data_IF_061377622361
#
_entry.id   IF_061377622361
#
_cell.length_a   1.000
_cell.length_b   1.000
_cell.length_c   1.000
_cell.angle_alpha   90.00
_cell.angle_beta   90.00
_cell.angle_gamma   90.00
#
_symmetry.space_group_name_H-M   'P 1'
#
loop_
_entity.id
_entity.type
_entity.pdbx_description
1 polymer ?
#
# COMPACT_ATOMS: atom_id res chain seq x y z
N UNK A 1 -9.49 -9.72 5.69
CA UNK A 1 -8.55 -8.86 4.96
C UNK A 1 -9.43 -8.78 3.21
N UNK A 2 -10.21 -9.76 2.59
CA UNK A 2 -10.82 -10.21 1.69
C UNK A 2 -11.46 -9.04 0.82
N UNK A 3 -12.51 -8.47 2.68
CA UNK A 3 -13.21 -7.05 1.85
C UNK A 3 -12.24 -5.59 1.00
N UNK A 4 -10.82 -5.45 1.84
CA UNK A 4 -9.93 -4.49 1.56
C UNK A 4 -9.56 -5.17 0.19
N UNK A 5 -9.44 -6.09 -0.29
CA UNK A 5 -8.70 -7.00 -1.12
C UNK A 5 -9.63 -6.84 -2.54
N UNK A 6 -10.91 -6.96 -2.15
CA UNK A 6 -12.12 -6.94 -3.24
C UNK A 6 -12.36 -5.92 -3.87
N UNK A 7 -12.36 -4.88 -2.75
CA UNK A 7 -12.67 -3.26 -2.63
C UNK A 7 -11.37 -1.96 -2.90
N UNK A 8 -11.35 -2.30 -4.67
CA UNK A 8 -10.19 -1.11 -5.31
C UNK A 8 -10.01 -0.04 -4.39
N UNK A 9 -10.87 0.95 -4.10
CA UNK A 9 -11.10 2.34 -3.56
C UNK A 9 -10.45 2.53 -2.04
N UNK A 10 -10.14 1.11 -1.16
CA UNK A 10 -9.06 1.39 -0.63
C UNK A 10 -7.60 1.80 -0.84
N UNK A 11 -7.02 1.23 -1.83
CA UNK A 11 -5.83 1.86 -1.97
C UNK A 11 -5.56 3.27 -1.88
N UNK A 12 -6.75 4.09 -2.60
CA UNK A 12 -6.88 5.71 -2.52
C UNK A 12 -7.08 5.82 -1.34
N UNK A 13 -7.47 5.62 -0.21
CA UNK A 13 -8.16 5.91 1.21
C UNK A 13 -7.07 5.36 1.99
N UNK A 14 -6.31 4.42 1.71
CA UNK A 14 -4.76 3.97 2.73
C UNK A 14 -4.01 4.91 1.95
N UNK A 15 -4.02 5.22 0.91
CA UNK A 15 -3.09 6.52 0.36
C UNK A 15 -2.87 7.35 0.92
N UNK A 16 -4.22 7.96 0.82
CA UNK A 16 -4.79 9.24 1.44
C UNK A 16 -4.09 9.46 3.48
N UNK A 17 -4.54 8.12 3.96
CA UNK A 17 -4.04 7.94 5.31
C UNK A 17 -2.88 8.21 5.74
N UNK A 18 -1.90 7.54 4.86
CA UNK A 18 -0.35 7.50 4.92
C UNK A 18 -0.03 9.06 4.55
N UNK A 19 -0.79 9.88 3.81
CA UNK A 19 -0.24 11.40 3.91
C UNK A 19 -0.21 12.10 5.07
N UNK A 20 -1.81 11.87 6.22
CA UNK A 20 -1.53 12.38 7.25
C UNK A 20 -0.33 12.97 8.68
N UNK A 21 -0.19 13.97 9.09
CA UNK A 21 0.73 14.24 9.68
C UNK A 21 0.73 13.61 10.98
N UNK A 22 -0.10 12.63 11.35
CA UNK A 22 -0.56 11.84 12.32
C UNK A 22 0.56 10.57 12.75
N UNK A 23 1.43 10.41 13.28
CA UNK A 23 2.24 9.32 12.78
C UNK A 23 1.16 7.60 13.72
N UNK A 24 0.56 8.41 14.27
CA UNK A 24 -0.41 6.65 14.93
C UNK A 24 -0.79 6.48 13.83
N UNK A 25 -1.28 7.00 13.00
CA UNK A 25 -2.36 6.64 11.94
C UNK A 25 -1.75 5.97 10.83
N UNK A 26 -0.32 6.61 10.11
CA UNK A 26 0.43 6.31 9.45
C UNK A 26 1.23 4.48 10.49
N UNK A 27 1.49 4.68 11.29
CA UNK A 27 1.76 3.31 11.95
C UNK A 27 0.69 2.36 11.79
N UNK A 28 -0.64 2.51 12.08
CA UNK A 28 -2.03 1.33 11.85
C UNK A 28 -1.96 1.19 9.86
N UNK A 29 -2.01 2.14 9.17
CA UNK A 29 -1.96 1.91 7.94
C UNK A 29 -0.68 1.15 7.53
N UNK A 30 0.59 1.37 8.36
CA UNK A 30 2.05 0.15 7.90
C UNK A 30 1.68 -1.20 8.03
N UNK A 31 0.91 -1.67 9.34
CA UNK A 31 0.07 -2.54 10.44
C UNK A 31 -0.48 -2.81 9.62
N UNK A 32 -1.41 -2.63 8.43
CA UNK A 32 -2.74 -2.80 7.89
C UNK A 32 -1.48 -3.68 6.78
N UNK A 33 -1.26 -2.76 5.81
CA UNK A 33 -0.34 -3.22 4.86
C UNK A 33 0.59 -4.29 4.69
N UNK A 34 1.43 -4.56 6.27
CA UNK A 34 2.22 -5.93 6.39
C UNK A 34 1.26 -6.71 6.32
N UNK A 35 -0.15 -6.62 7.19
CA UNK A 35 -1.19 -8.01 7.13
C UNK A 35 -1.86 -8.25 5.86
N UNK A 36 -1.86 -7.35 5.18
CA UNK A 36 -2.44 -7.32 3.52
C UNK A 36 -1.17 -8.25 2.27
N UNK A 37 -0.17 -7.73 2.65
CA UNK A 37 1.17 -8.25 2.01
C UNK A 37 1.25 -9.86 2.52
N UNK A 38 1.09 -10.77 3.65
CA UNK A 38 1.11 -11.35 4.54
C UNK A 38 0.24 -12.29 4.10
N UNK A 39 -1.08 -11.97 3.38
CA UNK A 39 -2.18 -12.43 3.26
C UNK A 39 -2.46 -12.93 2.02
N UNK A 40 -2.40 -12.54 0.95
CA UNK A 40 -2.45 -13.26 -0.44
C UNK A 40 -1.25 -12.31 -1.24
N UNK A 41 -1.37 -13.05 -2.34
CA UNK A 41 -0.70 -12.46 -3.39
C UNK A 41 -1.06 -11.06 -4.12
N UNK A 42 -2.99 -11.34 -4.18
CA UNK A 42 -3.84 -9.88 -4.70
C UNK A 42 -3.62 -8.44 -3.70
N UNK A 43 -3.77 -8.88 -1.84
CA UNK A 43 -3.25 -8.19 -0.86
C UNK A 43 -1.98 -7.60 -1.04
N UNK A 44 -0.49 -8.32 -1.29
CA UNK A 44 0.36 -7.86 -1.60
C UNK A 44 0.45 -6.75 -2.39
N UNK A 45 -0.49 -6.97 -3.74
CA UNK A 45 -0.30 -6.13 -4.96
C UNK A 45 -1.14 -5.04 -4.55
N UNK A 46 -2.26 -4.79 -3.95
CA UNK A 46 -2.82 -3.96 -3.24
C UNK A 46 -1.90 -3.30 -2.22
N UNK A 47 -1.54 -3.64 -1.25
CA UNK A 47 -0.24 -2.68 -0.54
C UNK A 47 0.36 -2.32 -1.72
N UNK A 48 1.01 -3.03 -2.57
CA UNK A 48 2.13 -2.14 -3.02
C UNK A 48 1.46 -1.07 -3.98
N UNK A 49 0.18 -0.95 -4.80
CA UNK A 49 -0.71 -0.16 -5.08
C UNK A 49 -0.88 1.18 -4.11
N UNK A 50 -1.35 0.55 -3.03
CA UNK A 50 -1.68 1.92 -2.22
C UNK A 50 0.14 2.91 -1.52
N UNK A 51 1.42 2.24 -2.11
CA UNK A 51 2.76 2.60 -1.24
C UNK A 51 2.55 3.47 -2.74
N UNK A 52 2.72 2.76 -4.09
CA UNK A 52 2.27 3.66 -5.63
C UNK A 52 1.91 5.47 -4.76
N UNK A 53 0.73 4.57 -5.19
CA UNK A 53 -0.04 6.26 -4.71
C UNK A 53 0.36 7.21 -3.53
N UNK A 54 0.81 7.05 -2.64
CA UNK A 54 1.21 7.53 -2.27
C UNK A 54 2.69 8.69 -2.36
N UNK A 55 3.25 7.47 -2.42
CA UNK A 55 4.59 8.16 -3.40
C UNK A 55 4.49 9.34 -4.31
N UNK A 56 3.77 8.46 -5.76
CA UNK A 56 3.36 9.32 -6.41
C UNK A 56 2.39 10.92 -5.86
N UNK A 57 1.49 10.77 -5.08
CA UNK A 57 1.31 12.63 -4.76
C UNK A 57 2.16 12.97 -4.02
N UNK A 58 3.24 12.42 -3.41
CA UNK A 58 4.27 12.81 -2.34
C UNK A 58 5.63 13.52 -3.41
N UNK A 59 5.50 13.43 -4.92
CA UNK A 59 5.91 14.14 -5.70
C UNK A 59 7.52 13.22 -6.50
N UNK A 60 7.35 12.05 -6.08
CA UNK A 60 8.12 10.99 -6.56
C UNK A 60 7.57 10.24 -7.99
N UNK A 61 7.67 10.62 -9.08
CA UNK A 61 7.37 10.08 -10.24
C UNK A 61 7.92 9.08 -10.67
N UNK A 62 8.68 8.52 -10.51
CA UNK A 62 9.26 7.34 -11.07
C UNK A 62 10.24 5.78 -10.19
N UNK A 63 9.61 5.90 -8.98
CA UNK A 63 9.11 5.12 -7.72
C UNK A 63 8.66 3.68 -8.87
N UNK A 64 9.18 2.84 -9.41
CA UNK A 64 9.46 1.23 -9.89
C UNK A 64 9.58 0.28 -8.87
N UNK A 65 8.47 -0.15 -8.42
CA UNK A 65 8.53 -1.64 -7.41
C UNK A 65 8.93 -2.78 -8.92
N UNK A 66 10.77 -2.66 -8.57
CA UNK A 66 10.61 -4.17 -9.41
C UNK A 66 10.59 -5.40 -8.36
N UNK A 67 9.71 -6.33 -9.00
CA UNK A 67 9.29 -7.27 -9.08
C UNK A 67 10.43 -8.28 -10.02
N UNK A 68 10.45 -7.56 -10.61
CA UNK A 68 11.68 -8.71 -11.85
C UNK A 68 12.55 -9.13 -11.23
N UNK A 69 13.43 -8.82 -9.79
CA UNK A 69 14.27 -8.93 -9.28
C UNK A 69 14.11 -10.39 -7.82
N UNK A 70 13.11 -10.60 -7.07
CA UNK A 70 13.06 -11.44 -6.13
C UNK A 70 12.30 -12.71 -6.82
N UNK A 71 13.26 -13.54 -7.27
CA UNK A 71 13.60 -14.95 -7.82
C UNK A 71 13.59 -15.83 -6.58
N UNK A 72 12.51 -16.25 -5.98
CA UNK A 72 12.68 -17.19 -4.30
C UNK A 72 12.76 -18.34 -4.79
#
# INVERSE_FOLDING_TARGET
LDYIVDNKDYVQKLGSALDTDNVTVKKQVFELLSALCAYSAEGYNRALETLEHFMVSNGIPNWQCNTQNYIV
#
